data_IF_650823568502
#
_entry.id   IF_650823568502
#
_cell.length_a   1.000
_cell.length_b   1.000
_cell.length_c   1.000
_cell.angle_alpha   90.00
_cell.angle_beta   90.00
_cell.angle_gamma   90.00
#
_symmetry.space_group_name_H-M   'P 1'
#
loop_
_entity.id
_entity.type
_entity.pdbx_description
1 polymer ?
#
# COMPACT_ATOMS: atom_id res chain seq x y z
N UNK A 1 -10.28 30.39 -16.94
CA UNK A 1 -11.19 30.61 -15.29
C UNK A 1 -10.55 29.82 -14.29
N UNK A 2 -9.91 30.96 -13.29
CA UNK A 2 -9.14 30.77 -12.11
C UNK A 2 -9.74 29.33 -11.03
N UNK A 3 -8.97 27.80 -11.15
CA UNK A 3 -8.97 27.06 -10.41
C UNK A 3 -8.61 27.81 -9.00
N UNK A 4 -9.63 27.61 -8.23
CA UNK A 4 -9.30 28.71 -7.00
C UNK A 4 -8.90 27.09 -6.14
N UNK A 5 -9.16 26.16 -6.20
CA UNK A 5 -8.68 25.43 -5.42
C UNK A 5 -7.37 24.84 -5.51
N UNK A 6 -6.68 24.75 -6.86
CA UNK A 6 -5.19 24.73 -7.38
C UNK A 6 -4.78 25.79 -6.97
N UNK A 7 -5.11 27.40 -7.08
CA UNK A 7 -4.57 28.32 -6.55
C UNK A 7 -4.07 28.38 -4.83
N UNK A 8 -5.50 27.60 -4.04
CA UNK A 8 -5.11 27.73 -2.69
C UNK A 8 -4.08 26.52 -2.31
N UNK A 9 -4.12 25.67 -3.04
CA UNK A 9 -3.57 24.50 -2.63
C UNK A 9 -1.69 24.94 -2.98
N UNK A 10 -1.38 25.91 -4.13
CA UNK A 10 -0.21 26.44 -4.18
C UNK A 10 0.53 27.63 -3.89
N UNK A 11 -0.15 27.91 -2.61
CA UNK A 11 0.15 29.43 -2.22
C UNK A 11 1.48 28.89 -1.17
N UNK A 12 2.41 29.35 -1.56
CA UNK A 12 3.89 29.41 -0.86
C UNK A 12 3.38 29.79 0.62
N UNK A 13 4.35 28.86 1.72
CA UNK A 13 4.12 28.96 3.04
C UNK A 13 2.64 28.65 3.79
N UNK A 14 2.28 28.90 3.08
CA UNK A 14 0.02 28.18 3.28
C UNK A 14 0.11 26.66 3.55
N UNK A 15 0.79 25.97 5.07
CA UNK A 15 0.83 24.91 5.26
C UNK A 15 -0.86 24.51 5.19
N UNK A 16 -1.07 23.36 5.16
CA UNK A 16 -2.21 22.47 5.09
C UNK A 16 -3.19 22.68 6.31
N UNK A 17 -2.50 22.82 7.38
CA UNK A 17 -3.33 23.13 8.63
C UNK A 17 -4.18 24.76 8.76
N UNK A 18 -2.97 25.60 7.78
CA UNK A 18 -3.79 27.11 7.35
C UNK A 18 -4.34 26.27 6.86
N UNK A 19 -4.77 25.99 5.66
CA UNK A 19 -5.72 25.89 4.39
C UNK A 19 -6.62 25.19 4.73
N UNK A 20 -7.06 23.97 5.54
CA UNK A 20 -8.06 23.81 6.48
C UNK A 20 -8.77 24.60 7.08
N UNK A 21 -7.88 25.80 8.33
CA UNK A 21 -8.49 26.64 8.56
C UNK A 21 -9.35 28.03 7.90
N UNK A 22 -9.06 28.17 6.83
CA UNK A 22 -9.10 29.45 5.90
C UNK A 22 -10.42 28.75 5.21
N UNK A 23 -10.72 26.99 5.00
CA UNK A 23 -11.82 27.04 3.94
C UNK A 23 -12.69 26.52 5.29
N UNK A 24 -12.61 26.28 6.41
CA UNK A 24 -13.32 25.86 7.48
C UNK A 24 -13.70 27.78 8.01
N UNK A 25 -13.59 28.60 7.60
CA UNK A 25 -13.72 29.95 8.13
C UNK A 25 -14.60 30.54 7.14
N UNK A 26 -14.00 30.11 5.96
CA UNK A 26 -14.47 31.19 4.49
C UNK A 26 -15.92 30.20 3.63
N UNK A 27 -15.70 29.09 3.63
CA UNK A 27 -16.28 28.26 3.09
C UNK A 27 -15.75 27.70 1.63
N UNK A 28 -15.09 28.35 0.81
CA UNK A 28 -14.68 28.09 -0.15
C UNK A 28 -13.14 28.75 -0.49
N UNK A 29 -12.85 27.82 -1.54
CA UNK A 29 -11.31 28.48 -1.87
C UNK A 29 -11.83 30.19 -2.89
N UNK A 30 -12.88 30.30 -3.79
CA UNK A 30 -12.80 31.75 -4.07
C UNK A 30 -13.44 32.51 -3.30
N UNK A 31 -13.81 32.14 -1.95
CA UNK A 31 -14.17 32.99 -1.08
C UNK A 31 -13.09 33.80 -0.52
N UNK A 32 -12.14 32.84 -0.24
CA UNK A 32 -10.55 33.47 0.47
C UNK A 32 -10.00 34.27 -0.69
N UNK A 33 -10.50 34.09 -1.80
CA UNK A 33 -9.72 34.55 -3.08
C UNK A 33 -9.93 36.43 -2.88
N UNK A 34 -11.14 36.39 -2.67
CA UNK A 34 -12.17 37.44 -2.09
C UNK A 34 -11.65 37.95 -0.94
N UNK A 35 -11.28 37.41 -0.12
CA UNK A 35 -10.65 38.36 0.90
C UNK A 35 -10.05 39.52 1.26
N UNK A 36 -10.41 40.67 2.03
CA UNK A 36 -9.66 41.79 2.25
C UNK A 36 -8.28 41.03 3.57
N UNK A 37 -7.17 41.45 3.46
CA UNK A 37 -5.82 40.96 4.79
C UNK A 37 -6.57 41.49 5.71
N UNK A 38 -7.51 42.54 5.79
CA UNK A 38 -8.00 42.62 7.52
C UNK A 38 -9.00 41.48 8.13
N UNK A 39 -9.34 40.82 6.93
CA UNK A 39 -10.44 39.92 6.62
C UNK A 39 -9.84 38.24 7.19
N UNK A 40 -8.78 38.26 6.50
CA UNK A 40 -7.57 36.75 6.36
C UNK A 40 -6.63 36.87 7.90
N UNK A 41 -6.68 38.10 8.96
CA UNK A 41 -5.96 38.31 10.01
C UNK A 41 -6.91 37.74 10.88
N UNK A 42 -8.35 37.68 10.77
CA UNK A 42 -9.43 37.56 11.87
C UNK A 42 -9.77 35.99 11.63
N UNK A 43 -8.88 35.34 10.95
CA UNK A 43 -9.61 33.90 10.93
C UNK A 43 -8.24 33.72 11.85
N UNK A 44 -8.61 32.51 12.84
CA UNK A 44 -7.71 32.33 14.26
C UNK A 44 -6.47 31.03 13.14
N UNK A 45 -5.57 31.37 13.99
CA UNK A 45 -4.07 30.81 12.89
C UNK A 45 -3.41 31.46 11.73
N UNK A 46 -4.19 31.93 10.90
CA UNK A 46 -4.00 33.21 10.33
C UNK A 46 -2.84 34.24 9.95
N UNK A 47 -1.81 34.27 10.20
CA UNK A 47 -0.47 35.44 10.66
C UNK A 47 -0.51 35.92 9.46
N UNK A 48 0.03 37.54 9.85
CA UNK A 48 0.31 38.59 8.61
C UNK A 48 1.18 37.46 7.28
N UNK A 49 2.13 36.88 8.15
CA UNK A 49 3.33 36.26 6.63
C UNK A 49 1.84 35.66 5.54
N UNK A 50 1.37 34.36 6.36
CA UNK A 50 0.38 33.49 5.51
C UNK A 50 -0.69 35.04 4.72
N UNK A 51 -1.00 36.09 5.39
CA UNK A 51 -2.29 36.85 4.67
C UNK A 51 -1.40 37.57 3.51
N UNK A 52 0.03 38.09 3.48
CA UNK A 52 0.97 38.74 2.98
C UNK A 52 0.94 37.74 1.58
N UNK A 53 1.13 36.31 1.54
CA UNK A 53 1.47 35.44 0.74
C UNK A 53 0.29 34.89 -0.02
N UNK A 54 -0.92 35.07 0.81
CA UNK A 54 -2.29 34.89 0.34
C UNK A 54 -2.56 36.16 -1.29
N UNK A 55 -1.91 37.35 -0.71
CA UNK A 55 -2.65 38.53 -1.27
C UNK A 55 -1.64 38.81 -2.44
N UNK A 56 -0.31 38.42 -2.28
CA UNK A 56 0.94 38.56 -3.27
C UNK A 56 0.48 37.28 -4.56
N UNK A 57 -0.14 36.03 -3.98
CA UNK A 57 0.00 34.73 -4.60
C UNK A 57 -1.25 35.07 -6.12
N UNK A 58 -2.25 36.21 -5.33
CA UNK A 58 -2.88 36.33 -6.78
C UNK A 58 -2.36 37.13 -8.16
N UNK A 59 -1.61 37.69 -7.98
CA UNK A 59 -0.83 38.12 -9.24
C UNK A 59 0.33 37.36 -10.36
N UNK A 60 0.11 36.07 -9.87
CA UNK A 60 0.41 35.01 -9.96
C UNK A 60 0.05 34.42 -11.63
N UNK A 61 -0.05 34.09 -12.47
CA UNK A 61 -1.02 33.14 -13.79
C UNK A 61 -1.34 31.56 -13.19
N UNK A 62 -2.04 31.43 -12.28
CA UNK A 62 -2.37 29.81 -11.97
C UNK A 62 -3.14 29.33 -13.09
N UNK A 63 -3.57 29.82 -13.70
CA UNK A 63 -4.42 29.39 -14.96
C UNK A 63 -3.59 28.88 -16.23
N UNK A 64 -2.34 28.92 -16.41
CA UNK A 64 -1.08 28.57 -17.38
C UNK A 64 0.10 27.61 -16.32
N UNK A 65 -0.07 27.48 -15.06
CA UNK A 65 0.63 26.85 -14.27
C UNK A 65 -0.16 25.24 -14.10
N UNK A 66 -1.62 25.71 -14.18
CA UNK A 66 -2.94 24.27 -14.19
C UNK A 66 -3.14 23.51 -15.62
N UNK A 67 -2.67 24.29 -16.70
CA UNK A 67 -2.75 23.48 -17.93
C UNK A 67 -1.30 23.08 -17.95
N UNK A 68 0.15 23.78 -18.00
CA UNK A 68 1.05 22.92 -17.60
C UNK A 68 1.19 21.87 -17.08
N UNK A 69 0.38 22.16 -16.10
CA UNK A 69 0.43 20.53 -15.47
C UNK A 69 -0.41 19.47 -15.95
N UNK A 70 -1.72 19.80 -16.53
CA UNK A 70 -2.39 18.66 -17.07
C UNK A 70 -1.72 17.72 -18.69
N UNK A 71 -1.08 18.99 -19.00
CA UNK A 71 -0.07 18.69 -20.33
C UNK A 71 0.66 18.31 -20.16
N UNK A 72 1.21 17.09 -18.71
CA UNK A 72 2.56 16.91 -18.18
C UNK A 72 1.64 15.61 -17.89
N UNK A 73 0.22 15.21 -17.94
CA UNK A 73 -0.74 14.30 -17.41
C UNK A 73 -0.88 13.65 -16.05
N UNK A 74 -0.86 14.90 -15.40
CA UNK A 74 -0.65 15.52 -13.61
C UNK A 74 -2.00 15.89 -13.43
N UNK A 75 -3.15 15.15 -12.53
CA UNK A 75 -4.13 15.97 -12.44
C UNK A 75 -4.19 16.72 -10.82
N UNK A 76 -4.84 17.15 -10.63
CA UNK A 76 -5.39 17.67 -9.34
C UNK A 76 -6.89 17.51 -9.33
N UNK A 77 -7.04 16.91 -7.86
CA UNK A 77 -8.39 16.48 -7.28
C UNK A 77 -7.97 17.53 -5.80
N UNK A 78 -9.13 18.40 -5.78
CA UNK A 78 -9.81 19.22 -4.45
C UNK A 78 -10.94 18.18 -3.53
N UNK A 79 -10.73 18.44 -2.19
CA UNK A 79 -11.57 17.68 -1.78
C UNK A 79 -13.19 17.88 -1.96
N UNK A 80 -13.25 18.85 -2.68
CA UNK A 80 -14.57 19.37 -3.42
C UNK A 80 -15.24 18.68 -4.72
N UNK A 81 -14.13 17.96 -5.16
CA UNK A 81 -14.42 17.07 -6.10
C UNK A 81 -14.99 15.76 -6.02
N UNK A 82 -15.88 15.22 -6.63
CA UNK A 82 -16.78 14.07 -7.03
C UNK A 82 -15.53 12.92 -6.50
N UNK A 83 -14.42 12.86 -7.88
CA UNK A 83 -13.21 11.98 -7.66
C UNK A 83 -12.16 11.84 -6.56
N UNK A 84 -12.57 12.89 -5.52
CA UNK A 84 -11.68 12.78 -4.30
C UNK A 84 -11.93 11.53 -3.41
N UNK A 85 -11.05 10.82 -3.11
CA UNK A 85 -11.46 9.77 -1.71
C UNK A 85 -12.22 9.82 -0.66
N UNK A 86 -13.72 10.08 -0.81
CA UNK A 86 -14.10 9.78 0.43
C UNK A 86 -13.48 9.37 1.86
N UNK A 87 -12.54 8.72 1.47
CA UNK A 87 -11.85 7.97 3.14
C UNK A 87 -10.67 8.97 3.71
N UNK A 88 -10.38 9.87 2.44
CA UNK A 88 -9.43 10.66 2.76
C UNK A 88 -10.01 11.50 3.29
N UNK A 89 -11.13 12.57 2.80
CA UNK A 89 -11.59 13.68 3.18
C UNK A 89 -12.41 13.76 5.01
N UNK A 90 -12.22 12.08 5.20
CA UNK A 90 -12.74 11.82 6.76
C UNK A 90 -11.34 11.95 7.80
N UNK A 91 -10.67 11.87 7.85
CA UNK A 91 -9.37 11.87 8.18
C UNK A 91 -8.62 13.03 9.19
N UNK A 92 -7.86 12.61 10.30
CA UNK A 92 -7.42 13.70 10.89
C UNK A 92 -6.89 14.38 9.78
N UNK A 93 -6.28 15.74 10.01
CA UNK A 93 -5.35 16.41 9.08
C UNK A 93 -5.70 15.99 7.58
N UNK A 94 -6.86 16.10 7.23
CA UNK A 94 -7.54 15.57 5.96
C UNK A 94 -6.60 16.37 4.79
N UNK A 95 -5.88 16.27 3.72
CA UNK A 95 -4.81 16.72 2.37
C UNK A 95 -6.51 17.67 2.00
N UNK A 96 -6.04 18.95 1.49
CA UNK A 96 -7.57 19.55 0.55
C UNK A 96 -7.63 19.07 -0.75
N UNK A 97 -6.32 18.96 -1.32
CA UNK A 97 -5.86 18.48 -2.39
C UNK A 97 -5.07 17.51 -2.41
N UNK A 98 -5.27 16.83 -3.74
CA UNK A 98 -4.01 15.64 -3.85
C UNK A 98 -3.63 16.15 -5.65
N UNK A 99 -2.38 15.81 -6.02
CA UNK A 99 -1.81 15.68 -7.29
C UNK A 99 -1.86 13.96 -8.01
N UNK A 100 -2.31 13.58 -8.96
CA UNK A 100 -2.41 12.48 -9.57
C UNK A 100 -1.55 11.95 -10.69
N UNK A 101 -1.05 11.24 -10.38
CA UNK A 101 -0.48 10.52 -12.40
C UNK A 101 -0.49 9.14 -12.25
N UNK A 102 -1.09 8.85 -13.52
CA UNK A 102 -1.55 7.37 -13.72
C UNK A 102 -2.76 7.49 -13.65
N UNK A 103 -3.46 6.56 -13.30
CA UNK A 103 -4.94 6.00 -13.40
C UNK A 103 -5.33 6.21 -11.98
N UNK A 104 -6.46 7.22 -11.49
CA UNK A 104 -7.10 7.17 -10.22
C UNK A 104 -8.85 6.31 -10.28
N UNK A 105 -9.25 5.74 -9.52
CA UNK A 105 -10.12 4.78 -9.70
C UNK A 105 -11.60 5.86 -8.89
N UNK A 106 -12.33 5.94 -10.47
CA UNK A 106 -14.16 6.82 -10.09
C UNK A 106 -14.03 6.84 -8.76
N UNK A 107 -14.17 5.20 -8.06
CA UNK A 107 -14.75 5.15 -6.51
C UNK A 107 -13.50 4.24 -6.14
N UNK A 108 -13.50 4.88 -4.56
CA UNK A 108 -12.96 3.97 -3.91
C UNK A 108 -13.04 2.66 -3.10
N UNK A 109 -13.49 2.21 -3.89
CA UNK A 109 -14.30 1.08 -3.57
C UNK A 109 -14.13 -0.54 -3.18
N UNK A 110 -12.60 -0.44 -3.78
CA UNK A 110 -12.36 -1.77 -3.54
C UNK A 110 -11.83 -2.34 -2.14
N UNK A 111 -11.13 -3.13 -1.12
CA UNK A 111 -10.54 -3.63 0.16
C UNK A 111 -9.09 -3.03 -0.16
N UNK A 112 -8.54 -2.25 0.60
CA UNK A 112 -7.16 -1.56 0.38
C UNK A 112 -6.39 -1.81 1.39
N UNK A 113 -5.38 -2.84 1.32
CA UNK A 113 -4.47 -2.84 2.18
C UNK A 113 -2.90 -1.90 1.91
N UNK A 114 -2.53 -1.15 2.85
CA UNK A 114 -1.16 -0.84 3.00
C UNK A 114 -0.52 -1.64 3.30
N UNK A 115 0.75 -2.07 2.97
CA UNK A 115 2.46 -2.58 3.09
C UNK A 115 3.46 -1.37 3.29
N UNK A 116 3.99 -2.14 4.66
CA UNK A 116 4.90 -0.76 4.90
C UNK A 116 6.18 -1.40 5.94
N UNK A 117 6.80 -0.57 6.13
CA UNK A 117 8.13 -1.83 6.42
C UNK A 117 9.39 -0.67 6.68
N UNK A 118 10.06 -1.71 6.88
CA UNK A 118 11.81 -1.43 6.57
C UNK A 118 12.04 -0.72 5.42
N UNK A 119 13.11 0.15 5.38
CA UNK A 119 13.55 1.06 4.55
C UNK A 119 15.02 -0.18 3.59
N UNK A 120 15.33 -0.38 4.43
CA UNK A 120 16.34 -1.59 4.67
C UNK A 120 15.82 -2.85 5.33
N UNK A 121 15.21 -3.08 4.51
CA UNK A 121 14.69 -4.50 5.20
C UNK A 121 15.72 -6.19 4.66
N UNK A 122 15.23 -6.84 5.51
CA UNK A 122 16.05 -8.07 4.84
C UNK A 122 15.42 -8.81 3.98
N UNK A 123 15.97 -9.84 3.31
CA UNK A 123 16.15 -10.80 2.05
C UNK A 123 14.27 -11.06 2.35
N UNK A 124 14.19 -12.05 3.40
CA UNK A 124 12.95 -12.56 4.17
C UNK A 124 12.02 -11.07 4.05
N UNK A 125 12.03 -10.00 4.61
CA UNK A 125 10.80 -8.80 4.52
C UNK A 125 10.57 -8.04 3.34
N UNK A 126 11.16 -8.61 2.30
CA UNK A 126 11.18 -8.00 0.99
C UNK A 126 10.26 -9.12 0.47
N UNK A 127 10.36 -10.33 0.44
CA UNK A 127 10.08 -11.63 -0.63
C UNK A 127 8.15 -12.03 0.73
N UNK A 128 8.18 -11.54 1.89
CA UNK A 128 7.17 -11.72 2.65
C UNK A 128 6.65 -10.18 2.21
N UNK A 129 6.51 -9.14 1.84
CA UNK A 129 6.51 -8.02 1.25
C UNK A 129 5.75 -8.20 -0.10
N UNK A 130 6.32 -9.04 -0.93
CA UNK A 130 6.14 -9.13 -2.25
C UNK A 130 5.21 -10.48 -2.51
N UNK A 131 5.15 -11.95 -1.47
CA UNK A 131 3.96 -12.19 -1.52
C UNK A 131 3.00 -12.07 -0.93
N UNK A 132 3.09 -11.31 0.28
CA UNK A 132 1.25 -10.67 0.80
C UNK A 132 0.98 -9.60 -0.48
N UNK A 133 1.18 -8.79 -0.58
CA UNK A 133 0.93 -7.71 -1.79
C UNK A 133 0.20 -8.56 -3.35
N UNK A 134 1.24 -9.97 -3.37
CA UNK A 134 0.83 -10.69 -4.51
C UNK A 134 -0.56 -11.34 -4.30
N UNK A 135 -1.05 -11.58 -3.24
CA UNK A 135 -1.74 -12.63 -2.96
C UNK A 135 -3.17 -11.35 -2.49
N UNK A 136 -2.85 -10.18 -2.33
CA UNK A 136 -3.59 -9.25 -2.23
C UNK A 136 -4.39 -9.25 -3.32
N UNK A 137 -3.29 -8.41 -4.63
CA UNK A 137 -3.75 -8.62 -5.97
C UNK A 137 -4.29 -9.60 -6.56
N UNK A 138 -4.09 -10.81 -6.19
CA UNK A 138 -4.57 -12.07 -6.69
C UNK A 138 -6.44 -11.68 -6.28
N UNK A 139 -6.68 -11.64 -5.01
CA UNK A 139 -8.05 -11.80 -4.70
C UNK A 139 -8.56 -10.48 -5.52
N UNK A 140 -7.98 -9.24 -6.22
CA UNK A 140 -8.95 -8.24 -6.75
C UNK A 140 -8.92 -7.01 -5.85
N UNK A 141 -8.32 -7.07 -4.76
CA UNK A 141 -7.92 -6.36 -3.71
C UNK A 141 -7.07 -4.87 -4.07
N UNK A 142 -6.67 -3.79 -3.29
CA UNK A 142 -6.11 -2.67 -3.85
C UNK A 142 -4.62 -2.53 -2.79
N UNK A 143 -3.24 -2.46 -3.09
CA UNK A 143 -1.96 -2.16 -2.35
C UNK A 143 -1.94 -0.47 -2.04
N UNK A 144 -1.77 -0.30 -1.23
CA UNK A 144 -1.26 1.18 -0.67
C UNK A 144 -0.02 1.10 -0.59
N UNK A 145 1.04 1.92 -0.78
CA UNK A 145 2.52 1.82 0.19
C UNK A 145 3.14 3.42 -0.35
N UNK A 146 4.63 4.03 -0.14
CA UNK A 146 5.06 4.91 0.04
C UNK A 146 6.35 5.17 -0.38
N UNK A 147 6.31 4.00 -1.46
CA UNK A 147 7.69 4.11 -2.23
C UNK A 147 8.57 4.26 -2.25
N UNK A 148 9.09 4.19 -0.63
CA UNK A 148 10.05 3.47 -0.21
C UNK A 148 10.75 2.81 -0.78
N UNK A 149 12.26 2.65 -0.32
CA UNK A 149 13.01 1.07 -1.02
C UNK A 149 12.24 -0.02 0.46
N UNK A 150 13.17 -1.02 0.21
CA UNK A 150 12.90 -2.27 1.02
C UNK A 150 11.40 -2.85 0.68
N UNK A 151 10.81 -2.21 1.84
CA UNK A 151 8.95 -3.31 2.05
C UNK A 151 8.35 -2.70 1.51
N UNK A 152 8.24 -1.92 1.07
CA UNK A 152 7.11 -0.61 0.31
C UNK A 152 7.67 -0.83 -1.16
N UNK A 153 9.09 -1.01 -1.54
CA UNK A 153 9.15 -1.33 -2.73
C UNK A 153 8.73 -2.61 -3.38
N UNK A 154 8.70 -3.63 -2.63
CA UNK A 154 7.97 -5.51 -2.37
C UNK A 154 7.11 -4.98 -2.87
N UNK A 155 6.04 -4.12 -1.44
CA UNK A 155 4.37 -4.15 -1.66
C UNK A 155 4.27 -4.20 -3.18
N UNK A 156 4.97 -2.79 -3.35
CA UNK A 156 4.56 -2.50 -5.25
C UNK A 156 4.39 -3.35 -6.15
N UNK A 157 5.42 -4.71 -5.93
CA UNK A 157 6.22 -5.16 -7.27
C UNK A 157 5.29 -6.18 -6.86
N UNK A 158 5.18 -6.85 -6.19
CA UNK A 158 4.46 -8.05 -5.63
C UNK A 158 2.79 -7.94 -6.41
N UNK A 159 2.39 -6.72 -5.98
CA UNK A 159 1.07 -6.23 -6.23
C UNK A 159 0.92 -6.17 -8.33
N UNK A 160 2.26 -5.85 -8.94
CA UNK A 160 2.33 -5.61 -10.15
C UNK A 160 2.93 -6.55 -10.76
N UNK A 161 3.14 -7.91 -10.63
CA UNK A 161 3.64 -9.14 -10.44
C UNK A 161 2.64 -9.60 -11.31
N UNK A 162 1.49 -9.77 -10.31
CA UNK A 162 0.07 -10.18 -10.33
C UNK A 162 -1.42 -9.12 -11.50
N UNK A 163 -0.58 -7.89 -11.93
CA UNK A 163 -1.46 -7.51 -12.69
C UNK A 163 -2.38 -6.65 -12.02
N UNK A 164 -2.09 -6.33 -10.56
CA UNK A 164 -2.85 -6.35 -9.40
C UNK A 164 -2.95 -4.16 -9.45
N UNK A 165 -3.77 -3.36 -9.01
CA UNK A 165 -4.12 -1.98 -8.77
C UNK A 165 -3.07 -1.76 -7.47
N UNK A 166 -1.83 -0.97 -7.52
CA UNK A 166 -1.39 -0.33 -6.29
C UNK A 166 -1.22 1.11 -6.99
N UNK A 167 -1.26 1.75 -5.67
CA UNK A 167 -1.50 3.03 -5.49
C UNK A 167 -0.15 4.04 -4.64
N UNK A 168 0.86 4.43 -5.33
CA UNK A 168 2.07 5.13 -4.49
C UNK A 168 1.63 6.62 -3.98
N UNK A 169 2.18 6.54 -2.98
CA UNK A 169 1.67 7.97 -2.10
C UNK A 169 3.17 9.06 -2.03
N UNK A 170 3.10 9.38 -2.48
CA UNK A 170 4.64 10.02 -1.99
C UNK A 170 5.33 11.46 -1.09
N UNK A 171 6.28 11.74 -0.53
CA UNK A 171 6.79 12.78 -0.20
C UNK A 171 7.07 13.96 -0.79
N UNK A 172 7.14 14.02 -1.79
CA UNK A 172 7.76 15.13 -2.88
C UNK A 172 6.25 14.73 -3.68
N UNK A 173 6.89 15.94 -4.87
CA UNK A 173 6.23 16.09 -6.32
C UNK A 173 5.63 14.69 -7.01
N UNK A 174 4.62 14.36 -7.40
CA UNK A 174 4.14 13.36 -8.17
C UNK A 174 5.04 13.05 -9.73
N UNK A 175 5.83 14.06 -9.93
CA UNK A 175 6.50 14.12 -11.16
C UNK A 175 8.07 13.42 -10.70
N UNK A 176 8.35 13.37 -9.52
CA UNK A 176 9.52 13.08 -9.32
C UNK A 176 9.37 11.68 -8.25
N UNK A 177 10.04 10.79 -8.81
CA UNK A 177 10.85 9.35 -8.40
C UNK A 177 11.50 9.48 -7.02
N UNK A 178 11.42 9.11 -5.64
CA UNK A 178 12.27 9.38 -4.51
C UNK A 178 11.73 7.70 -3.86
N UNK A 179 12.75 6.55 -3.58
CA UNK A 179 14.32 6.91 -3.86
C UNK A 179 14.35 6.90 -5.16
N UNK A 180 15.53 7.27 -6.16
CA UNK A 180 15.55 6.36 -7.72
C UNK A 180 15.48 5.25 -8.11
N UNK A 181 15.90 4.20 -6.77
CA UNK A 181 16.30 3.14 -7.33
C UNK A 181 15.27 2.09 -7.48
N UNK A 182 14.03 3.03 -7.09
CA UNK A 182 12.38 2.28 -7.70
C UNK A 182 11.83 2.85 -8.71
N UNK A 183 13.06 3.25 -9.78
CA UNK A 183 12.27 3.77 -10.99
C UNK A 183 11.73 2.91 -11.93
N UNK A 184 11.84 2.05 -11.79
CA UNK A 184 11.32 0.80 -12.61
C UNK A 184 10.04 0.54 -12.01
N UNK A 185 9.68 0.33 -10.75
CA UNK A 185 8.57 -0.06 -9.89
C UNK A 185 7.68 1.51 -10.35
N UNK A 186 7.92 3.05 -9.84
CA UNK A 186 6.92 3.59 -10.69
C UNK A 186 6.71 3.73 -12.01
N UNK A 187 7.16 3.55 -13.10
CA UNK A 187 7.58 3.30 -14.27
C UNK A 187 6.09 2.27 -14.55
N UNK A 188 6.09 1.25 -14.35
CA UNK A 188 5.54 0.19 -13.94
C UNK A 188 4.26 0.32 -13.32
N UNK A 189 4.05 1.18 -12.22
CA UNK A 189 2.61 1.34 -12.09
C UNK A 189 1.90 2.58 -12.51
N UNK A 190 2.60 2.91 -13.36
CA UNK A 190 1.86 3.93 -14.57
C UNK A 190 1.34 3.09 -16.06
N UNK A 191 2.54 2.37 -16.54
CA UNK A 191 1.87 1.76 -17.53
C UNK A 191 1.27 0.37 -17.20
N UNK A 192 1.22 -0.27 -15.95
CA UNK A 192 -0.28 -1.01 -15.50
C UNK A 192 -1.69 -0.31 -14.32
N UNK A 193 -1.99 0.66 -15.02
CA UNK A 193 -3.16 1.15 -14.29
C UNK A 193 -3.11 1.69 -13.29
N UNK A 194 -1.98 1.60 -12.18
CA UNK A 194 -1.73 1.89 -10.96
C UNK A 194 -1.75 3.77 -11.32
N UNK A 195 -1.47 4.59 -10.02
CA UNK A 195 -1.68 5.48 -9.54
C UNK A 195 -0.04 6.04 -8.40
N UNK A 196 0.14 7.30 -9.27
CA UNK A 196 1.10 7.62 -8.68
C UNK A 196 0.21 9.42 -7.36
N UNK A 197 0.29 9.42 -6.72
CA UNK A 197 -0.49 10.60 -5.59
C UNK A 197 0.52 11.28 -4.42
N UNK A 198 0.16 12.58 -4.48
CA UNK A 198 0.78 13.61 -3.90
C UNK A 198 0.06 14.42 -3.21
N UNK A 199 0.28 15.28 -2.10
CA UNK A 199 -0.34 16.19 -1.17
C UNK A 199 0.71 17.41 -1.97
N UNK A 200 1.93 17.10 -2.63
CA UNK A 200 2.82 18.18 -2.86
C UNK A 200 2.97 18.45 -4.36
N UNK A 201 2.66 20.09 -4.87
CA UNK A 201 2.77 19.88 -6.09
C UNK A 201 3.81 19.21 -6.83
N UNK A 202 3.81 19.39 -7.82
CA UNK A 202 4.62 19.11 -8.76
C UNK A 202 6.17 19.69 -8.73
N UNK A 203 7.33 19.77 -9.06
CA UNK A 203 8.42 19.79 -8.55
C UNK A 203 9.10 20.17 -7.37
N UNK A 204 7.85 19.58 -6.47
CA UNK A 204 8.31 20.03 -5.05
C UNK A 204 9.33 18.21 -4.69
N UNK A 205 10.20 18.93 -4.13
CA UNK A 205 11.82 18.28 -4.04
C UNK A 205 11.56 17.48 -2.65
N UNK A 206 12.16 15.91 -2.73
CA UNK A 206 12.12 15.36 -1.42
C UNK A 206 12.66 15.69 -0.28
N UNK A 207 12.30 15.84 0.75
CA UNK A 207 12.37 16.26 2.64
C UNK A 207 12.25 15.56 3.57
N UNK A 208 13.02 15.46 4.40
CA UNK A 208 12.57 14.34 5.90
C UNK A 208 11.36 14.83 6.41
N UNK A 209 11.00 15.95 6.49
CA UNK A 209 10.09 15.88 7.22
C UNK A 209 8.04 15.99 6.27
N UNK A 210 8.61 15.31 5.06
CA UNK A 210 7.47 15.54 4.10
C UNK A 210 6.84 13.79 4.29
N UNK A 211 8.20 13.04 4.57
CA UNK A 211 7.74 11.82 4.47
C UNK A 211 6.97 11.22 5.64
N UNK A 212 7.04 11.48 6.71
CA UNK A 212 6.05 11.14 8.12
C UNK A 212 4.98 11.63 7.79
N UNK A 213 4.63 13.31 7.57
CA UNK A 213 3.23 13.73 6.90
C UNK A 213 2.55 12.93 6.14
N UNK A 214 3.00 12.68 4.90
CA UNK A 214 2.33 11.42 3.90
C UNK A 214 1.93 10.39 4.53
N UNK A 215 2.55 9.92 5.38
CA UNK A 215 2.05 8.24 5.78
C UNK A 215 0.54 8.36 7.08
N UNK A 216 0.17 9.43 7.09
CA UNK A 216 -1.21 9.67 7.19
C UNK A 216 -1.99 9.63 6.52
N UNK A 217 -1.93 9.71 4.71
CA UNK A 217 -2.13 10.06 3.49
C UNK A 217 -2.46 8.09 3.00
N UNK A 218 -1.33 7.27 3.47
CA UNK A 218 -1.30 5.89 3.35
C UNK A 218 -2.12 5.28 4.24
N UNK A 219 -2.27 5.68 5.51
CA UNK A 219 -3.71 4.75 6.67
C UNK A 219 -4.84 5.13 5.87
N UNK A 220 -4.70 6.29 5.69
CA UNK A 220 -6.60 7.32 5.40
C UNK A 220 -7.13 6.23 4.13
N UNK A 221 -6.24 6.09 3.08
CA UNK A 221 -6.79 5.09 2.33
C UNK A 221 -6.70 3.66 2.25
N UNK A 222 -5.78 3.23 3.44
CA UNK A 222 -6.18 1.37 3.13
C UNK A 222 -7.47 1.50 4.66
N UNK A 223 -7.74 -0.07 4.54
CA UNK A 223 -9.10 -0.57 5.44
C UNK A 223 -7.77 -1.30 6.26
N UNK A 224 -6.77 -1.67 5.71
CA UNK A 224 -5.74 -2.89 6.58
C UNK A 224 -4.43 -1.84 6.17
N UNK A 225 -3.72 -2.43 7.58
CA UNK A 225 -1.79 -1.63 7.44
C UNK A 225 -1.13 -2.62 7.83
N UNK A 226 -0.40 -3.34 6.42
CA UNK A 226 0.48 -4.24 6.88
C UNK A 226 1.79 -3.94 7.42
N UNK A 227 2.85 -3.95 8.38
CA UNK A 227 4.01 -3.73 8.74
C UNK A 227 4.54 -5.11 8.61
N UNK A 228 6.00 -5.08 8.14
CA UNK A 228 6.26 -6.91 7.74
C UNK A 228 7.78 -6.57 8.21
N UNK A 229 8.47 -5.59 8.72
CA UNK A 229 9.66 -5.48 9.51
C UNK A 229 9.94 -4.06 9.91
N UNK A 230 9.91 -3.66 11.03
CA UNK A 230 9.97 -2.12 11.57
C UNK A 230 11.27 -2.77 12.96
N UNK A 231 11.77 -2.08 12.84
CA UNK A 231 12.95 -1.60 14.11
C UNK A 231 11.97 -0.58 15.39
N UNK A 232 12.46 -0.70 16.71
CA UNK A 232 11.40 -0.26 17.71
C UNK A 232 11.35 1.68 17.21
N UNK A 233 11.86 2.10 16.94
CA UNK A 233 11.96 3.36 16.47
C UNK A 233 12.13 3.41 14.60
N UNK A 234 11.07 3.19 14.14
CA UNK A 234 10.91 2.75 12.76
C UNK A 234 9.95 4.10 12.70
N UNK A 235 10.20 4.54 11.15
CA UNK A 235 9.32 5.51 10.78
C UNK A 235 7.98 4.66 9.73
N UNK A 236 7.60 3.72 9.65
CA UNK A 236 6.70 2.89 9.07
C UNK A 236 5.81 2.98 10.51
N UNK A 237 6.27 3.15 11.60
CA UNK A 237 5.54 2.74 13.00
C UNK A 237 4.98 3.99 13.10
N UNK A 238 5.08 5.06 12.63
CA UNK A 238 4.54 6.06 12.60
C UNK A 238 3.21 6.15 11.87
N UNK A 239 3.24 5.21 10.60
CA UNK A 239 2.02 4.88 9.94
C UNK A 239 1.09 3.82 10.80
N UNK A 240 1.49 2.86 11.67
CA UNK A 240 0.57 2.35 12.69
C UNK A 240 -0.10 3.03 13.38
N UNK A 241 0.86 4.08 13.72
CA UNK A 241 -0.01 5.04 14.55
C UNK A 241 -1.44 6.03 13.92
N UNK A 242 -0.68 6.01 12.83
CA UNK A 242 -1.71 7.04 12.25
C UNK A 242 -3.14 5.95 11.48
N UNK A 243 -2.91 4.54 11.57
CA UNK A 243 -3.77 3.59 11.04
C UNK A 243 -4.20 3.38 12.30
N UNK A 244 -4.18 3.40 14.05
CA UNK A 244 -4.75 3.10 14.98
C UNK A 244 -5.39 4.74 15.16
N UNK A 245 -5.14 5.74 14.94
CA UNK A 245 -5.82 7.27 15.39
C UNK A 245 -7.08 7.30 14.24
N UNK A 246 -6.84 6.67 13.35
CA UNK A 246 -8.41 6.49 12.25
C UNK A 246 -9.02 5.29 11.81
N UNK A 247 -8.79 4.14 13.01
CA UNK A 247 -9.23 2.94 13.32
C UNK A 247 -9.19 1.99 12.14
N UNK A 248 -8.22 1.76 11.38
CA UNK A 248 -7.62 1.34 10.74
C UNK A 248 -7.24 -0.12 11.42
N UNK A 249 -7.66 -1.56 10.74
CA UNK A 249 -7.09 -2.77 11.11
C UNK A 249 -5.32 -2.78 11.38
N UNK A 250 -4.83 -3.17 12.10
CA UNK A 250 -3.21 -3.05 11.99
C UNK A 250 -3.08 -5.01 12.45
N UNK A 251 -1.75 -4.73 11.21
CA UNK A 251 -1.26 -6.72 11.25
C UNK A 251 0.08 -5.99 10.91
N UNK A 252 0.54 -7.20 11.41
CA UNK A 252 2.58 -7.53 11.85
C UNK A 252 2.89 -8.81 11.58
N UNK A 253 3.86 -8.77 10.50
CA UNK A 253 4.82 -10.02 10.08
C UNK A 253 5.45 -10.50 11.49
N UNK A 254 5.36 -11.48 12.29
CA UNK A 254 6.59 -11.35 13.66
C UNK A 254 7.72 -11.83 13.12
N UNK A 255 8.31 -11.62 14.17
CA UNK A 255 9.47 -12.14 13.55
C UNK A 255 10.36 -12.59 15.17
N UNK A 256 11.96 -13.14 14.94
CA UNK A 256 12.98 -13.42 16.17
C UNK A 256 13.34 -12.02 17.18
N UNK A 257 12.84 -12.46 18.35
CA UNK A 257 12.54 -11.33 19.35
C UNK A 257 14.22 -10.95 19.67
N UNK A 258 15.80 -11.71 19.15
CA UNK A 258 16.83 -10.99 18.99
C UNK A 258 17.30 -10.16 17.42
N UNK A 259 16.19 -10.18 16.21
CA UNK A 259 16.28 -9.47 15.26
C UNK A 259 15.86 -8.14 15.45
N UNK A 260 16.90 -7.28 14.76
CA UNK A 260 16.79 -5.84 15.35
C UNK A 260 15.30 -5.27 14.43
N UNK A 261 15.20 -6.01 13.39
CA UNK A 261 14.15 -5.71 12.24
C UNK A 261 12.83 -6.03 12.78
N UNK A 262 12.46 -7.19 13.70
CA UNK A 262 11.41 -7.96 14.23
C UNK A 262 11.33 -6.98 15.54
N UNK A 263 11.76 -6.19 16.10
CA UNK A 263 10.99 -5.11 17.38
C UNK A 263 10.22 -4.51 17.18
N UNK A 264 9.89 -3.43 16.39
CA UNK A 264 8.38 -2.80 16.09
C UNK A 264 7.59 -3.64 16.12
N UNK A 265 7.83 -4.79 14.85
CA UNK A 265 6.25 -5.85 14.52
C UNK A 265 5.86 -6.41 15.34
N UNK A 266 6.50 -7.01 16.35
CA UNK A 266 6.33 -7.86 17.98
C UNK A 266 6.07 -7.15 19.14
N UNK A 267 6.27 -6.03 18.70
CA UNK A 267 5.87 -4.81 19.87
C UNK A 267 4.44 -4.54 19.39
N UNK A 268 4.03 -4.23 18.17
CA UNK A 268 3.08 -4.18 17.76
C UNK A 268 1.84 -5.04 18.29
N UNK A 269 2.35 -6.34 17.85
CA UNK A 269 1.64 -7.49 18.01
C UNK A 269 0.91 -7.09 19.42
N UNK A 270 2.24 -7.27 20.33
CA UNK A 270 2.05 -7.23 22.25
C UNK A 270 0.74 -6.13 22.27
N UNK A 271 1.10 -5.17 21.43
CA UNK A 271 -0.02 -3.87 21.70
C UNK A 271 -1.96 -4.35 20.63
N UNK A 272 -1.82 -5.03 20.26
CA UNK A 272 -2.89 -6.21 20.13
C UNK A 272 -3.46 -6.15 18.76
N UNK A 273 -2.19 -5.50 17.99
CA UNK A 273 -1.97 -5.79 16.38
C UNK A 273 -2.48 -7.34 16.00
N UNK A 274 -3.35 -7.79 14.84
CA UNK A 274 -3.22 -8.95 14.36
C UNK A 274 -1.55 -9.18 13.55
N UNK A 275 -1.53 -11.12 14.28
CA UNK A 275 -0.45 -11.26 13.57
C UNK A 275 -0.57 -12.26 11.91
N UNK A 276 0.75 -12.06 11.36
CA UNK A 276 0.29 -12.61 10.21
C UNK A 276 1.47 -13.69 9.81
N UNK A 277 1.06 -14.87 10.52
CA UNK A 277 1.79 -16.37 10.69
C UNK A 277 1.40 -16.80 9.57
N UNK A 278 0.16 -16.78 8.80
CA UNK A 278 0.20 -17.14 6.88
C UNK A 278 -0.80 -16.57 6.52
N UNK A 279 -0.44 -16.52 5.14
CA UNK A 279 -1.19 -15.20 4.29
C UNK A 279 -2.40 -15.63 3.86
N UNK A 280 -2.77 -16.65 3.92
CA UNK A 280 -3.82 -17.44 3.37
C UNK A 280 -4.80 -17.18 4.58
N UNK A 281 -4.58 -17.53 5.97
CA UNK A 281 -5.38 -16.95 6.69
C UNK A 281 -5.51 -15.47 7.31
N UNK A 282 -4.34 -14.97 6.99
CA UNK A 282 -4.86 -13.25 6.98
C UNK A 282 -5.54 -12.98 6.12
N UNK A 283 -5.72 -13.35 4.79
CA UNK A 283 -6.34 -12.69 3.88
C UNK A 283 -7.98 -12.97 4.10
N UNK A 284 -7.88 -14.60 5.38
CA UNK A 284 -9.55 -14.85 5.45
C UNK A 284 -10.33 -14.07 6.22
N UNK A 285 -9.04 -13.53 7.41
CA UNK A 285 -9.30 -12.73 8.45
C UNK A 285 -9.85 -10.98 7.95
N UNK A 286 -9.32 -10.35 7.09
CA UNK A 286 -9.37 -9.30 6.33
C UNK A 286 -10.77 -9.74 5.28
N UNK A 287 -11.23 -10.82 5.28
CA UNK A 287 -12.52 -10.88 4.11
C UNK A 287 -12.20 -10.98 3.01
N UNK A 288 -10.83 -10.70 2.85
CA UNK A 288 -10.47 -10.92 1.03
C UNK A 288 -10.46 -12.75 0.50
N UNK A 289 -11.56 -13.40 0.81
CA UNK A 289 -11.85 -14.37 0.33
C UNK A 289 -12.37 -13.82 -1.13
N UNK A 290 -11.30 -13.84 -1.94
CA UNK A 290 -11.51 -14.07 -3.84
C UNK A 290 -11.86 -15.50 -3.62
N UNK A 291 -13.39 -15.75 -4.50
CA UNK A 291 -13.34 -16.92 -5.51
C UNK A 291 -11.66 -17.27 -5.42
N UNK A 292 -11.33 -18.38 -5.11
CA UNK A 292 -10.10 -18.93 -5.01
C UNK A 292 -9.80 -19.14 -6.45
N UNK A 293 -9.32 -18.59 -7.72
CA UNK A 293 -9.01 -18.68 -8.96
C UNK A 293 -8.12 -19.87 -8.53
N UNK A 294 -8.38 -20.94 -8.25
CA UNK A 294 -7.41 -22.41 -8.20
C UNK A 294 -7.23 -22.29 -9.58
N UNK A 295 -7.30 -21.43 -10.45
CA UNK A 295 -6.13 -21.41 -11.68
C UNK A 295 -4.90 -22.29 -12.21
N UNK A 296 -4.03 -22.40 -11.06
CA UNK A 296 -3.11 -23.01 -10.77
C UNK A 296 -3.45 -24.56 -10.26
N UNK A 297 -3.65 -23.93 -8.69
CA UNK A 297 -4.07 -25.61 -8.14
C UNK A 297 -4.94 -26.43 -9.60
N UNK A 298 -5.76 -25.54 -9.93
CA UNK A 298 -7.07 -26.63 -10.98
C UNK A 298 -6.44 -27.00 -12.00
N UNK A 299 -5.46 -26.56 -12.69
CA UNK A 299 -4.42 -26.61 -14.15
C UNK A 299 -3.15 -27.85 -13.05
N UNK A 300 -2.91 -27.36 -12.23
CA UNK A 300 -2.22 -28.78 -11.40
C UNK A 300 -2.94 -29.85 -10.96
N UNK A 301 -4.24 -30.16 -10.63
CA UNK A 301 -5.42 -30.70 -10.06
C UNK A 301 -5.83 -31.29 -11.20
N UNK A 302 -5.78 -30.68 -12.67
CA UNK A 302 -6.27 -31.19 -13.77
C UNK A 302 -5.19 -32.37 -14.55
N UNK A 303 -3.63 -32.24 -14.09
CA UNK A 303 -2.95 -32.86 -14.28
C UNK A 303 -2.56 -33.82 -13.22
N UNK A 304 -2.86 -33.90 -12.43
CA UNK A 304 -2.88 -35.67 -11.62
C UNK A 304 -3.69 -36.46 -11.81
N UNK A 305 -4.16 -37.46 -11.88
CA UNK A 305 -4.66 -38.72 -11.49
C UNK A 305 -5.34 -38.75 -10.15
N UNK A 306 -6.31 -39.09 -9.86
CA UNK A 306 -7.02 -39.36 -8.48
C UNK A 306 -5.87 -39.77 -7.15
N UNK A 307 -5.56 -40.84 -6.84
CA UNK A 307 -4.56 -41.17 -6.30
C UNK A 307 -3.18 -40.01 -6.47
N UNK A 308 -2.97 -39.59 -7.46
CA UNK A 308 -1.82 -38.57 -7.20
C UNK A 308 -2.26 -37.02 -6.45
N UNK A 309 -3.70 -36.55 -6.70
CA UNK A 309 -4.21 -35.71 -5.79
C UNK A 309 -4.75 -36.09 -4.60
N UNK A 310 -4.65 -37.28 -4.21
CA UNK A 310 -4.96 -37.50 -2.62
C UNK A 310 -3.74 -37.43 -1.82
N UNK A 311 -2.94 -38.39 -2.51
CA UNK A 311 -1.15 -37.99 -2.03
C UNK A 311 -1.08 -36.50 -2.10
N UNK A 312 -0.96 -35.99 -2.90
CA UNK A 312 -0.68 -34.39 -2.96
C UNK A 312 -1.64 -33.30 -1.65
N UNK A 313 -2.63 -34.14 -1.97
CA UNK A 313 -3.80 -32.86 -0.43
C UNK A 313 -3.00 -33.28 0.75
N UNK A 314 -2.27 -34.46 0.28
CA UNK A 314 -1.87 -35.19 2.23
C UNK A 314 -0.94 -33.90 2.44
N UNK A 315 0.22 -33.32 1.41
CA UNK A 315 1.75 -32.82 1.43
C UNK A 315 1.15 -31.71 1.65
N UNK A 316 2.34 -30.94 2.54
CA UNK A 316 2.07 -29.60 2.78
C UNK A 316 3.80 -29.42 2.80
N UNK A 317 4.35 -28.21 3.20
CA UNK A 317 5.96 -27.71 3.52
C UNK A 317 6.62 -28.18 4.47
N UNK A 318 6.22 -29.09 5.29
CA UNK A 318 6.38 -29.36 6.35
C UNK A 318 6.53 -31.00 6.34
N UNK A 319 7.97 -31.59 5.92
CA UNK A 319 8.29 -33.05 5.35
C UNK A 319 7.29 -33.98 6.40
N UNK A 320 6.55 -34.91 5.26
CA UNK A 320 5.71 -36.13 6.02
C UNK A 320 6.32 -37.45 5.27
N UNK A 321 6.79 -38.50 6.09
CA UNK A 321 6.78 -40.12 5.99
C UNK A 321 6.04 -40.82 4.84
N UNK A 322 6.41 -41.84 4.70
CA UNK A 322 5.34 -42.72 3.51
C UNK A 322 4.29 -43.09 4.79
N UNK A 323 4.79 -43.64 6.05
CA UNK A 323 3.78 -44.00 6.70
C UNK A 323 2.43 -43.27 7.26
N UNK A 324 3.03 -41.32 7.97
CA UNK A 324 2.24 -40.81 7.63
C UNK A 324 1.18 -40.38 6.75
N UNK A 325 1.52 -40.68 5.12
CA UNK A 325 1.12 -40.38 3.80
C UNK A 325 -0.37 -41.60 3.77
N UNK A 326 0.25 -43.17 4.60
CA UNK A 326 -0.42 -44.46 4.31
C UNK A 326 -1.53 -44.16 5.61
N UNK A 327 -1.55 -43.72 6.39
CA UNK A 327 -2.36 -43.45 7.72
C UNK A 327 -3.48 -42.39 6.78
N UNK A 328 -3.18 -41.29 6.26
CA UNK A 328 -3.77 -40.29 5.99
C UNK A 328 -4.76 -40.93 4.51
N UNK A 329 -4.07 -41.20 3.67
CA UNK A 329 -5.12 -41.43 2.03
C UNK A 329 -5.58 -42.47 2.44
N UNK A 330 -4.88 -44.26 2.93
CA UNK A 330 -5.28 -45.55 2.99
C UNK A 330 -5.30 -46.10 1.67
N UNK A 331 -4.25 -45.77 0.93
CA UNK A 331 -3.67 -46.34 -0.14
C UNK A 331 -2.47 -47.13 -0.10
N UNK A 332 -2.32 -48.49 -0.80
CA UNK A 332 -1.50 -49.34 -0.02
C UNK A 332 -0.13 -49.01 -0.17
N UNK A 333 0.76 -50.02 0.33
CA UNK A 333 2.13 -49.32 0.11
C UNK A 333 3.01 -49.82 -1.14
N UNK A 334 2.83 -50.26 -1.80
CA UNK A 334 3.22 -50.51 -3.21
C UNK A 334 2.50 -49.04 -3.99
N UNK A 335 1.68 -48.74 -4.26
CA UNK A 335 0.62 -47.66 -4.77
C UNK A 335 1.00 -46.60 -4.27
N UNK A 336 1.23 -46.42 -3.13
CA UNK A 336 1.64 -45.41 -3.10
C UNK A 336 2.91 -44.76 -3.02
N UNK A 337 3.85 -45.62 -2.98
CA UNK A 337 5.33 -45.57 -3.72
C UNK A 337 5.08 -45.24 -5.27
N UNK A 338 4.63 -46.08 -5.84
CA UNK A 338 4.50 -45.28 -7.08
C UNK A 338 3.65 -44.28 -7.88
N UNK A 339 2.71 -43.36 -7.04
CA UNK A 339 1.92 -42.15 -6.58
C UNK A 339 2.96 -41.26 -6.22
N UNK A 340 4.05 -41.16 -5.44
CA UNK A 340 5.14 -40.72 -5.07
C UNK A 340 6.37 -40.27 -6.09
N UNK A 341 6.61 -41.63 -6.72
CA UNK A 341 7.50 -41.37 -7.93
C UNK A 341 6.99 -40.50 -8.97
N UNK A 342 5.65 -40.84 -9.20
CA UNK A 342 5.25 -39.86 -10.37
C UNK A 342 5.18 -38.42 -9.84
N UNK A 343 5.18 -37.94 -8.48
CA UNK A 343 5.19 -36.31 -8.14
C UNK A 343 6.10 -36.53 -8.40
N UNK A 344 6.93 -37.01 -7.95
CA UNK A 344 8.65 -36.09 -7.96
C UNK A 344 9.13 -36.20 -9.36
N UNK A 345 8.57 -37.09 -10.28
CA UNK A 345 8.58 -36.70 -11.76
C UNK A 345 8.33 -36.02 -12.64
N UNK A 346 6.64 -35.22 -12.16
CA UNK A 346 5.96 -34.44 -12.61
C UNK A 346 6.72 -33.41 -11.90
N UNK A 347 7.09 -33.29 -10.74
CA UNK A 347 7.99 -32.06 -9.92
C UNK A 347 6.84 -31.25 -9.10
N UNK A 348 5.95 -31.99 -8.55
CA UNK A 348 5.03 -31.62 -7.61
C UNK A 348 5.44 -31.50 -6.27
N UNK A 349 6.31 -32.69 -5.75
CA UNK A 349 6.93 -32.66 -4.65
C UNK A 349 8.22 -32.89 -4.78
N UNK A 350 8.99 -32.44 -3.40
CA UNK A 350 10.54 -32.79 -3.34
C UNK A 350 10.61 -33.83 -2.03
N UNK A 351 11.92 -34.56 -2.15
CA UNK A 351 12.00 -35.85 -1.54
C UNK A 351 13.10 -34.52 -0.37
N UNK A 352 13.22 -34.76 0.77
CA UNK A 352 14.06 -33.55 1.25
C UNK A 352 15.14 -34.59 2.27
N UNK A 353 14.61 -35.28 2.88
CA UNK A 353 15.30 -36.63 3.16
C UNK A 353 14.68 -37.86 2.84
N UNK A 354 15.52 -39.14 3.04
CA UNK A 354 14.87 -40.49 2.82
C UNK A 354 13.56 -40.58 3.06
N UNK A 355 12.84 -40.94 2.30
CA UNK A 355 11.19 -40.56 2.64
C UNK A 355 10.79 -40.22 3.07
N UNK A 356 10.77 -39.09 3.27
CA UNK A 356 10.27 -37.87 3.77
C UNK A 356 9.71 -36.66 2.72
N UNK A 357 8.75 -35.94 2.14
CA UNK A 357 8.49 -35.62 1.04
C UNK A 357 7.65 -34.68 1.76
N UNK A 358 7.95 -33.60 0.67
CA UNK A 358 6.93 -31.79 0.59
C UNK A 358 6.45 -31.34 -0.34
N UNK A 359 5.68 -30.98 -0.31
CA UNK A 359 5.29 -30.13 -1.86
C UNK A 359 5.98 -29.19 -2.20
N UNK A 360 6.70 -28.76 -3.43
CA UNK A 360 7.34 -28.13 -4.05
C UNK A 360 6.58 -26.89 -4.39
N UNK A 361 6.87 -25.67 -3.80
CA UNK A 361 6.58 -24.45 -4.27
C UNK A 361 6.44 -24.08 -5.67
#
# INVERSE_FOLDING_TARGET
>A
MINYAYWLSNIPEVGIRTRNRLIAAAGSASEIYGLTEKQLLLIPGVTEKHAARILESRKKDYDAMFEGMIEQGIWFLSREEQLFPERLATIPDAPYSIYVKGNMPAEWNKKTVAIVGARRCSAYGRSVAEKIAGKIAESGAWVVSGMASGVDGGGHAGALEKNGYTCAVLGCGVDICYPRSNIRIYQEILEKNGAVISEYPPGTNPSAPLFPARNRIIAGLADVVVVVEAKIKSGSLITADYAFEQGRDIYAVPGRIYDALSGGCNNLIRQGAGIISDVDEFLKEIELQGEINTGEDNLKNLLLEKDERLVYSCLSLRPKNVGELLEKTGILVPDIMDVLARLLQKGFITETVKNYYIRKI
#
